data_IF_295173694743
#
_entry.id   IF_295173694743
#
_cell.length_a   1.000
_cell.length_b   1.000
_cell.length_c   1.000
_cell.angle_alpha   90.00
_cell.angle_beta   90.00
_cell.angle_gamma   90.00
#
_symmetry.space_group_name_H-M   'P 1'
#
loop_
_entity.id
_entity.type
_entity.pdbx_description
1 polymer ?
#
# COMPACT_ATOMS: atom_id res chain seq x y z
N UNK A 1 -2.73 38.67 -27.29
CA UNK A 1 -3.80 38.44 -26.22
C UNK A 1 -4.15 37.32 -25.69
N UNK A 2 -4.55 36.35 -26.85
CA UNK A 2 -5.08 35.03 -26.22
C UNK A 2 -3.79 34.02 -25.99
N UNK A 3 -2.48 34.28 -26.62
CA UNK A 3 -1.06 33.80 -26.53
C UNK A 3 -1.10 33.91 -25.05
N UNK A 4 -1.06 35.42 -24.45
CA UNK A 4 -0.50 35.38 -23.04
C UNK A 4 -0.91 34.90 -21.88
N UNK A 5 -2.47 34.41 -22.29
CA UNK A 5 -3.53 34.06 -21.62
C UNK A 5 -3.13 32.38 -21.23
N UNK A 6 -2.87 31.96 -22.70
CA UNK A 6 -2.51 30.77 -22.97
C UNK A 6 -0.99 30.02 -22.29
N UNK A 7 -0.15 31.29 -22.22
CA UNK A 7 1.20 31.20 -21.54
C UNK A 7 1.48 31.25 -19.96
N UNK A 8 0.21 32.10 -19.37
CA UNK A 8 0.01 31.83 -18.10
C UNK A 8 -0.71 30.43 -17.83
N UNK A 9 -1.33 30.48 -17.93
CA UNK A 9 -2.24 29.30 -18.11
C UNK A 9 -0.93 28.19 -17.77
N UNK A 10 -0.04 27.50 -18.54
CA UNK A 10 0.84 26.60 -18.23
C UNK A 10 2.03 27.24 -17.45
N UNK A 11 1.62 28.14 -17.26
CA UNK A 11 2.63 28.94 -15.81
C UNK A 11 1.54 28.44 -14.52
N UNK A 12 0.85 28.73 -14.46
CA UNK A 12 -0.34 28.15 -13.03
C UNK A 12 -0.12 26.74 -13.01
N UNK A 13 -0.09 25.40 -14.54
CA UNK A 13 -0.36 24.46 -13.91
C UNK A 13 1.53 23.52 -14.01
N UNK A 14 1.86 24.50 -13.40
CA UNK A 14 3.57 24.42 -13.55
C UNK A 14 4.48 23.51 -14.62
N UNK A 15 3.72 23.94 -15.62
CA UNK A 15 4.37 22.88 -16.98
C UNK A 15 5.74 23.63 -17.19
N UNK A 16 6.81 22.99 -17.55
CA UNK A 16 8.22 22.90 -17.66
C UNK A 16 8.09 22.40 -19.19
N UNK A 17 8.67 23.50 -20.20
CA UNK A 17 9.12 23.05 -21.19
C UNK A 17 10.63 21.84 -21.41
N UNK A 18 10.90 21.27 -22.02
CA UNK A 18 11.47 20.13 -22.32
C UNK A 18 12.73 20.80 -22.60
N UNK A 19 14.16 20.26 -21.70
CA UNK A 19 15.23 21.01 -21.36
C UNK A 19 16.35 20.96 -22.45
N UNK A 20 16.01 20.33 -23.75
CA UNK A 20 16.75 20.99 -24.91
C UNK A 20 16.54 22.19 -25.15
N UNK A 21 14.99 23.10 -25.08
CA UNK A 21 14.70 24.01 -25.95
C UNK A 21 14.89 25.25 -25.04
N UNK A 22 15.46 26.23 -25.70
CA UNK A 22 15.61 27.78 -24.71
C UNK A 22 14.07 28.10 -24.50
N UNK A 23 14.00 29.07 -23.40
CA UNK A 23 13.05 29.65 -23.20
C UNK A 23 12.03 30.30 -23.92
N UNK A 24 12.85 31.20 -24.07
CA UNK A 24 12.37 32.54 -25.68
C UNK A 24 12.40 31.83 -26.72
N UNK A 25 12.74 30.41 -26.94
CA UNK A 25 12.46 29.78 -28.33
C UNK A 25 11.21 29.11 -28.45
N UNK A 26 11.13 28.58 -27.27
CA UNK A 26 9.75 27.55 -27.05
C UNK A 26 8.50 28.63 -26.76
N UNK A 27 8.56 29.78 -25.89
CA UNK A 27 7.90 30.64 -26.30
C UNK A 27 7.10 31.22 -27.89
N UNK A 28 8.48 31.04 -28.59
CA UNK A 28 8.06 31.68 -29.91
C UNK A 28 7.48 30.62 -30.83
N UNK A 29 7.65 29.41 -30.62
CA UNK A 29 7.31 28.31 -30.69
C UNK A 29 6.27 27.75 -31.28
N UNK A 30 5.87 27.81 -29.86
CA UNK A 30 4.07 27.85 -29.36
C UNK A 30 3.60 29.20 -30.01
N UNK A 31 3.87 30.10 -29.95
CA UNK A 31 2.94 31.55 -30.83
C UNK A 31 3.16 31.17 -32.25
N UNK A 32 3.74 29.79 -32.69
CA UNK A 32 4.30 30.09 -34.45
C UNK A 32 2.80 29.32 -34.92
N UNK A 33 2.71 28.69 -33.59
CA UNK A 33 1.94 27.38 -33.64
C UNK A 33 2.08 25.77 -34.11
N UNK A 34 3.23 26.07 -34.11
CA UNK A 34 4.55 24.47 -34.10
C UNK A 34 3.49 23.64 -33.69
N UNK A 35 3.39 22.52 -34.74
CA UNK A 35 3.20 21.38 -34.34
C UNK A 35 3.36 20.65 -33.45
N UNK A 36 5.00 20.06 -33.29
CA UNK A 36 5.62 19.55 -32.36
C UNK A 36 5.67 19.67 -31.14
N UNK A 37 6.06 20.74 -30.96
CA UNK A 37 5.64 21.96 -29.61
C UNK A 37 4.63 21.70 -28.70
N UNK A 38 3.66 21.89 -30.30
CA UNK A 38 1.80 21.99 -29.23
C UNK A 38 1.46 20.42 -28.81
N UNK A 39 1.29 19.35 -29.54
CA UNK A 39 1.58 17.95 -29.34
C UNK A 39 2.60 17.60 -28.00
N UNK A 40 3.37 18.15 -27.73
CA UNK A 40 4.08 17.95 -26.46
C UNK A 40 3.42 18.41 -25.14
N UNK A 41 3.21 19.90 -25.18
CA UNK A 41 2.32 20.67 -24.40
C UNK A 41 0.84 19.68 -24.19
N UNK A 42 0.27 18.99 -25.54
CA UNK A 42 -1.02 18.61 -25.23
C UNK A 42 -0.72 16.85 -24.60
N UNK A 43 0.16 16.27 -24.86
CA UNK A 43 0.66 15.05 -24.21
C UNK A 43 1.03 14.95 -22.65
N UNK A 44 1.65 16.34 -22.54
CA UNK A 44 2.04 16.43 -21.17
C UNK A 44 0.62 16.79 -20.45
N UNK A 45 -0.03 17.40 -20.44
CA UNK A 45 -1.09 17.92 -19.98
C UNK A 45 -2.08 16.64 -19.76
N UNK A 46 -2.52 16.22 -20.97
CA UNK A 46 -2.95 14.77 -20.90
C UNK A 46 -2.41 13.17 -20.26
N UNK A 47 -0.96 13.24 -19.91
CA UNK A 47 -0.76 12.00 -19.09
C UNK A 47 -0.77 12.67 -17.79
N UNK A 48 -1.15 14.20 -17.36
CA UNK A 48 -0.50 15.20 -16.37
C UNK A 48 -1.97 15.33 -15.31
N UNK A 49 -3.12 14.23 -15.60
CA UNK A 49 -4.44 15.53 -15.58
C UNK A 49 -4.77 15.68 -14.23
N UNK A 50 -4.10 14.39 -13.21
CA UNK A 50 -4.79 14.82 -11.97
C UNK A 50 -4.09 15.88 -11.44
N UNK A 51 -2.23 15.98 -11.75
CA UNK A 51 -2.03 16.95 -11.29
C UNK A 51 -1.99 18.07 -12.32
N UNK A 52 -2.69 18.55 -13.17
CA UNK A 52 -2.95 19.82 -13.97
C UNK A 52 -4.01 20.44 -13.16
N UNK A 53 -5.20 19.20 -13.11
CA UNK A 53 -6.59 19.48 -12.25
C UNK A 53 -6.24 20.08 -10.93
N UNK A 54 -5.03 19.54 -10.12
CA UNK A 54 -4.92 19.96 -9.09
C UNK A 54 -4.37 21.42 -8.64
N UNK A 55 -3.24 21.48 -9.65
CA UNK A 55 -2.79 23.04 -9.71
C UNK A 55 -3.30 24.04 -10.13
N UNK A 56 -4.32 23.50 -11.18
CA UNK A 56 -5.33 24.90 -11.47
C UNK A 56 -6.25 24.88 -10.64
N UNK A 57 -7.14 24.22 -9.45
CA UNK A 57 -7.69 24.48 -8.64
C UNK A 57 -6.76 25.47 -7.63
N UNK A 58 -5.37 24.69 -7.10
CA UNK A 58 -4.57 25.56 -6.06
C UNK A 58 -4.30 27.23 -6.64
N UNK A 59 -3.70 26.76 -7.99
CA UNK A 59 -3.89 28.04 -8.76
C UNK A 59 -4.66 29.80 -8.57
N UNK A 60 -6.08 29.42 -8.27
CA UNK A 60 -7.23 30.12 -7.78
C UNK A 60 -7.31 30.64 -6.83
N UNK A 61 -6.35 30.05 -5.64
CA UNK A 61 -6.87 30.35 -4.07
C UNK A 61 -5.77 31.10 -3.94
N UNK A 62 -4.15 30.55 -4.12
CA UNK A 62 -2.93 30.45 -3.62
C UNK A 62 -2.28 31.80 -4.56
N UNK A 63 -3.07 32.45 -5.67
CA UNK A 63 -2.54 33.71 -6.28
C UNK A 63 -2.50 35.06 -5.44
N UNK A 64 -1.88 35.43 -5.13
CA UNK A 64 -2.39 36.66 -4.26
C UNK A 64 -2.54 37.58 -5.67
N UNK A 65 -3.44 38.55 -5.46
CA UNK A 65 -4.17 39.90 -6.63
C UNK A 65 -2.38 40.59 -6.40
N UNK A 66 -2.13 41.19 -7.59
CA UNK A 66 -0.67 42.54 -7.54
C UNK A 66 -1.35 43.06 -7.65
N UNK A 67 -1.28 44.16 -6.19
CA UNK A 67 -1.62 45.34 -5.51
C UNK A 67 -0.66 46.34 -5.48
N UNK A 68 -0.97 47.35 -6.40
CA UNK A 68 -0.01 48.53 -6.39
C UNK A 68 1.01 48.61 -5.19
N UNK A 69 2.00 49.04 -5.42
CA UNK A 69 2.71 49.74 -3.99
C UNK A 69 2.79 50.83 -3.75
N UNK A 70 1.64 51.51 -4.13
CA UNK A 70 1.21 52.89 -3.56
C UNK A 70 0.33 52.83 -2.44
N UNK A 71 -0.76 51.84 -2.77
CA UNK A 71 -2.12 51.35 -1.91
C UNK A 71 -1.72 50.46 -0.22
N UNK A 72 -0.54 49.93 -0.59
CA UNK A 72 0.17 49.13 0.23
C UNK A 72 0.26 49.91 1.36
N UNK A 73 0.94 51.32 1.29
CA UNK A 73 1.72 52.09 2.36
C UNK A 73 0.69 52.52 3.26
N UNK A 74 -0.78 52.27 3.32
CA UNK A 74 -1.99 52.08 4.07
C UNK A 74 -2.17 51.38 5.40
N UNK A 75 -1.78 51.65 6.44
CA UNK A 75 -1.94 50.51 7.35
C UNK A 75 -2.79 49.47 7.72
N UNK A 76 -4.02 49.84 7.18
CA UNK A 76 -5.41 49.35 7.10
C UNK A 76 -5.56 47.70 6.24
N UNK A 77 -4.82 48.48 5.19
CA UNK A 77 -4.44 47.67 3.95
C UNK A 77 -3.32 46.31 4.34
N UNK A 78 -2.62 46.78 5.03
CA UNK A 78 -1.19 45.94 5.41
C UNK A 78 -1.64 44.60 6.12
N UNK A 79 -2.58 45.42 7.01
CA UNK A 79 -3.19 44.37 8.07
C UNK A 79 -4.32 43.44 7.77
N UNK A 80 -4.71 43.66 6.64
CA UNK A 80 -5.80 43.15 5.85
C UNK A 80 -5.24 42.26 4.71
N UNK A 81 -3.99 42.39 4.41
CA UNK A 81 -2.92 41.16 3.64
C UNK A 81 -2.33 40.49 4.66
N UNK A 82 -2.10 40.97 5.35
CA UNK A 82 -1.75 39.91 6.77
C UNK A 82 -2.53 38.97 6.96
N UNK A 83 -4.03 39.24 7.30
CA UNK A 83 -4.95 38.21 7.48
C UNK A 83 -5.17 37.50 6.22
N UNK A 84 -5.37 37.85 5.33
CA UNK A 84 -5.67 37.13 3.60
C UNK A 84 -4.13 36.38 3.70
N UNK A 85 -2.89 36.67 4.14
CA UNK A 85 -2.10 35.37 4.02
C UNK A 85 -2.28 34.27 5.10
N UNK A 86 -2.63 34.88 6.20
CA UNK A 86 -3.00 34.03 7.41
C UNK A 86 -3.75 32.89 6.85
N UNK A 87 -4.52 33.52 6.53
CA UNK A 87 -6.26 32.70 5.78
C UNK A 87 -5.60 31.01 4.86
N UNK A 88 -4.60 32.08 3.62
CA UNK A 88 -4.07 30.92 2.65
C UNK A 88 -3.13 30.01 3.39
N UNK A 89 -2.39 30.17 4.46
CA UNK A 89 -1.54 29.16 5.03
C UNK A 89 -2.86 28.10 5.61
N UNK A 90 -4.17 28.79 6.64
CA UNK A 90 -4.87 28.11 6.81
C UNK A 90 -5.66 26.82 5.83
N UNK A 91 -5.76 27.32 4.75
CA UNK A 91 -6.49 26.86 3.88
C UNK A 91 -4.98 25.71 2.88
N UNK A 92 -4.18 26.00 3.22
CA UNK A 92 -2.93 25.11 2.77
C UNK A 92 -3.25 24.08 3.90
N UNK A 93 -2.84 23.97 4.88
CA UNK A 93 -2.87 23.02 6.34
C UNK A 93 -4.13 22.07 6.29
N UNK A 94 -5.13 22.83 5.85
CA UNK A 94 -6.72 21.96 5.90
C UNK A 94 -6.62 21.20 4.82
N UNK A 95 -6.44 21.96 3.25
CA UNK A 95 -6.11 20.91 2.17
C UNK A 95 -5.33 19.81 2.08
N UNK A 96 -3.83 20.27 2.76
CA UNK A 96 -3.39 18.83 2.79
C UNK A 96 -3.78 18.00 3.70
N UNK A 97 -4.68 18.23 5.20
CA UNK A 97 -4.94 17.06 5.62
C UNK A 97 -6.03 16.58 5.01
N UNK A 98 -7.05 17.25 4.14
CA UNK A 98 -8.28 16.72 3.69
C UNK A 98 -7.89 15.58 2.80
N UNK A 99 -6.67 15.91 1.93
CA UNK A 99 -6.06 15.19 0.93
C UNK A 99 -5.50 13.39 1.34
N UNK A 100 -4.71 13.56 2.40
CA UNK A 100 -4.08 12.44 3.09
C UNK A 100 -5.68 11.48 3.60
N UNK A 101 -6.39 11.98 4.51
CA UNK A 101 -7.87 11.06 4.66
C UNK A 101 -8.18 10.88 3.52
N UNK A 102 -8.29 11.13 2.26
CA UNK A 102 -9.31 11.20 0.98
C UNK A 102 -8.13 9.92 0.36
N UNK A 103 -7.04 10.04 0.68
CA UNK A 103 -5.64 8.66 0.24
C UNK A 103 -6.17 7.47 1.42
N UNK A 104 -6.59 7.81 2.17
CA UNK A 104 -7.35 5.94 2.95
C UNK A 104 -9.00 6.09 2.48
N UNK A 105 -8.97 5.19 1.61
CA UNK A 105 -10.14 4.45 0.80
C UNK A 105 -10.39 3.60 1.83
N UNK A 106 -11.69 4.03 2.45
CA UNK A 106 -12.55 3.19 3.54
C UNK A 106 -13.13 2.45 2.28
N UNK A 107 -13.20 2.14 0.57
CA UNK A 107 -13.62 1.39 0.10
C UNK A 107 -13.44 -0.57 0.23
N UNK A 108 -12.21 -0.89 0.62
CA UNK A 108 -12.20 -2.24 0.71
C UNK A 108 -13.20 -2.38 2.34
N UNK A 109 -12.62 -1.66 3.58
CA UNK A 109 -13.77 -1.95 4.65
C UNK A 109 -14.82 -2.04 4.22
N UNK A 110 -15.56 -1.20 3.72
CA UNK A 110 -16.97 -0.91 3.36
C UNK A 110 -17.53 -2.23 2.16
N UNK A 111 -16.41 -2.75 1.33
CA UNK A 111 -16.72 -3.94 0.95
C UNK A 111 -16.62 -5.07 1.70
N UNK A 112 -15.77 -5.62 2.71
CA UNK A 112 -16.09 -6.44 3.80
C UNK A 112 -17.04 -6.34 4.23
N UNK A 113 -17.72 -5.45 5.14
CA UNK A 113 -18.81 -4.96 5.79
C UNK A 113 -19.63 -5.70 4.80
N UNK A 114 -20.11 -5.36 4.13
CA UNK A 114 -21.33 -5.71 2.60
C UNK A 114 -21.31 -7.30 2.65
N UNK A 115 -20.33 -7.78 2.80
CA UNK A 115 -19.85 -9.25 2.15
C UNK A 115 -20.51 -9.43 3.13
N UNK A 116 -19.90 -9.51 4.64
CA UNK A 116 -20.16 -9.86 6.27
C UNK A 116 -21.76 -9.92 6.25
N UNK A 117 -22.01 -8.96 6.05
CA UNK A 117 -24.13 -8.60 6.04
C UNK A 117 -24.34 -9.95 5.43
N UNK A 118 -24.01 -10.09 3.92
CA UNK A 118 -24.46 -11.31 3.38
C UNK A 118 -24.16 -12.33 3.80
N UNK A 119 -23.26 -12.70 4.04
CA UNK A 119 -22.81 -13.81 5.11
C UNK A 119 -23.74 -14.33 6.36
N UNK A 120 -24.11 -12.88 7.20
CA UNK A 120 -24.87 -13.26 8.31
C UNK A 120 -26.43 -13.68 7.75
N UNK A 121 -26.50 -13.13 6.37
CA UNK A 121 -28.18 -13.58 6.13
C UNK A 121 -28.13 -14.66 5.60
N UNK A 122 -27.24 -15.79 5.23
CA UNK A 122 -27.22 -16.93 4.88
C UNK A 122 -27.21 -17.66 5.99
N UNK A 123 -26.53 -16.98 6.99
CA UNK A 123 -26.13 -18.35 8.64
C UNK A 123 -27.93 -17.87 9.00
N UNK A 124 -28.30 -17.10 8.77
CA UNK A 124 -29.83 -16.44 9.63
C UNK A 124 -30.76 -17.71 8.93
N UNK A 125 -30.64 -17.47 7.66
CA UNK A 125 -31.35 -18.26 6.62
C UNK A 125 -31.30 -19.71 7.09
N UNK A 126 -30.09 -20.48 7.42
CA UNK A 126 -29.71 -21.62 7.81
C UNK A 126 -30.30 -22.02 9.28
N UNK A 127 -30.25 -21.26 9.97
CA UNK A 127 -30.42 -21.32 11.43
C UNK A 127 -32.19 -21.48 11.13
N UNK A 128 -32.53 -20.61 10.68
CA UNK A 128 -34.26 -20.93 10.38
C UNK A 128 -34.39 -21.94 10.06
N UNK A 129 -34.29 -22.63 8.74
CA UNK A 129 -33.84 -24.27 8.08
C UNK A 129 -34.41 -25.19 9.17
N UNK A 130 -33.11 -24.82 10.09
CA UNK A 130 -32.81 -25.73 11.02
C UNK A 130 -33.57 -25.52 11.91
N UNK A 131 -34.03 -24.47 12.56
CA UNK A 131 -35.26 -24.68 13.63
C UNK A 131 -36.44 -25.25 13.13
N UNK A 132 -36.79 -24.78 12.28
CA UNK A 132 -37.90 -25.49 11.38
C UNK A 132 -37.97 -27.36 11.41
N UNK A 133 -36.62 -27.72 10.86
CA UNK A 133 -36.77 -29.09 10.89
C UNK A 133 -36.60 -29.63 12.48
N UNK A 134 -36.41 -28.88 13.71
CA UNK A 134 -36.25 -29.44 15.04
C UNK A 134 -37.79 -28.88 15.36
N UNK A 135 -38.25 -28.68 15.19
CA UNK A 135 -39.73 -28.45 15.90
C UNK A 135 -40.75 -29.62 16.34
N UNK A 136 -40.56 -30.82 15.68
CA UNK A 136 -41.77 -32.01 15.78
C UNK A 136 -40.45 -32.92 16.68
N UNK A 137 -38.87 -32.56 17.11
CA UNK A 137 -37.86 -33.40 17.95
C UNK A 137 -38.06 -33.36 18.93
N UNK A 138 -38.80 -34.00 20.20
CA UNK A 138 -38.53 -34.22 21.44
C UNK A 138 -37.72 -33.99 22.19
N UNK A 139 -37.25 -33.25 23.69
CA UNK A 139 -36.16 -32.97 24.20
C UNK A 139 -35.11 -32.06 23.31
N UNK A 140 -35.71 -31.18 22.16
CA UNK A 140 -34.51 -30.72 21.88
C UNK A 140 -33.60 -30.38 22.23
N UNK A 141 -33.90 -29.56 23.34
CA UNK A 141 -32.52 -28.45 23.93
C UNK A 141 -31.49 -29.62 24.48
N UNK A 142 -32.19 -30.54 25.40
CA UNK A 142 -30.71 -31.49 25.94
C UNK A 142 -29.96 -31.93 24.89
N UNK A 143 -30.81 -32.68 23.33
CA UNK A 143 -29.99 -32.83 22.55
C UNK A 143 -28.68 -31.95 21.69
N UNK A 144 -29.25 -30.60 21.33
CA UNK A 144 -28.21 -29.85 21.13
C UNK A 144 -27.32 -29.30 22.02
N UNK A 145 -27.89 -29.22 23.63
CA UNK A 145 -26.61 -29.32 24.15
C UNK A 145 -25.47 -30.24 24.22
N UNK A 146 -26.20 -31.70 24.42
CA UNK A 146 -25.02 -32.83 24.17
C UNK A 146 -23.96 -32.61 22.72
N UNK A 147 -24.54 -32.43 21.62
CA UNK A 147 -24.18 -32.05 20.50
C UNK A 147 -23.12 -31.09 20.59
N UNK A 148 -23.56 -29.68 20.89
CA UNK A 148 -22.81 -28.77 21.34
C UNK A 148 -21.29 -28.92 22.10
N UNK A 149 -21.24 -29.76 23.06
CA UNK A 149 -20.40 -30.81 23.82
C UNK A 149 -19.66 -31.69 23.39
N UNK A 150 -20.03 -31.97 22.50
CA UNK A 150 -19.63 -32.99 21.30
C UNK A 150 -18.71 -32.71 20.75
N UNK A 151 -18.99 -31.38 19.78
CA UNK A 151 -18.44 -30.92 18.87
C UNK A 151 -17.32 -30.35 19.40
N UNK A 152 -17.32 -29.22 20.13
CA UNK A 152 -16.07 -28.80 21.27
C UNK A 152 -15.34 -29.90 22.05
N UNK A 153 -15.60 -30.84 22.05
CA UNK A 153 -14.34 -32.12 22.93
C UNK A 153 -13.91 -32.43 20.92
N UNK A 154 -14.66 -32.64 19.81
CA UNK A 154 -14.06 -32.85 18.66
C UNK A 154 -13.45 -31.58 18.53
N UNK A 155 -13.30 -30.85 18.41
CA UNK A 155 -12.11 -29.30 17.99
C UNK A 155 -11.52 -29.49 18.65
N UNK A 156 -11.36 -29.78 20.22
CA UNK A 156 -10.25 -29.84 21.21
C UNK A 156 -9.26 -30.99 20.46
N UNK A 157 -9.77 -32.05 20.40
CA UNK A 157 -9.05 -32.96 20.05
C UNK A 157 -8.46 -33.46 18.76
N UNK A 158 -8.82 -32.67 17.78
CA UNK A 158 -7.90 -32.31 16.37
C UNK A 158 -6.96 -31.17 16.58
N UNK A 159 -7.41 -30.07 17.58
CA UNK A 159 -6.28 -29.31 17.78
C UNK A 159 -5.29 -29.56 18.28
N UNK A 160 -5.84 -30.90 19.52
CA UNK A 160 -4.29 -31.30 19.74
C UNK A 160 -3.70 -32.58 18.97
N UNK A 161 -4.18 -33.25 18.25
CA UNK A 161 -3.64 -34.26 17.21
C UNK A 161 -2.80 -33.21 16.25
N UNK A 162 -3.01 -32.00 15.71
CA UNK A 162 -2.39 -30.77 15.04
C UNK A 162 -0.95 -30.69 16.01
N UNK A 163 -1.16 -30.23 17.27
CA UNK A 163 -0.30 -29.80 18.02
C UNK A 163 1.14 -30.85 18.17
N UNK A 164 0.38 -32.31 18.47
CA UNK A 164 1.19 -33.39 18.40
C UNK A 164 1.69 -33.48 17.45
N UNK A 165 1.45 -33.33 16.06
CA UNK A 165 2.37 -33.62 14.73
C UNK A 165 3.28 -32.77 14.63
N UNK A 166 3.08 -31.56 14.82
CA UNK A 166 4.30 -30.27 14.50
C UNK A 166 5.10 -30.32 16.12
N UNK A 167 4.68 -31.07 16.84
CA UNK A 167 5.61 -31.39 18.03
C UNK A 167 6.66 -32.76 17.91
N UNK A 168 6.13 -33.59 17.02
CA UNK A 168 6.70 -34.59 16.34
C UNK A 168 7.60 -33.94 15.30
N UNK A 169 7.61 -33.24 14.44
CA UNK A 169 7.84 -32.57 13.17
C UNK A 169 9.15 -31.95 13.76
N UNK A 170 8.98 -31.04 14.98
CA UNK A 170 9.90 -30.05 15.69
C UNK A 170 11.01 -30.94 16.26
N UNK A 171 10.59 -32.30 17.17
CA UNK A 171 11.50 -32.94 17.42
C UNK A 171 12.39 -33.52 16.43
N UNK A 172 11.62 -34.33 15.16
CA UNK A 172 12.30 -35.18 14.03
C UNK A 172 13.76 -33.85 13.25
N UNK A 173 12.94 -32.55 12.99
CA UNK A 173 14.05 -31.57 12.68
C UNK A 173 15.24 -31.49 13.33
N UNK A 174 14.93 -31.47 15.30
CA UNK A 174 15.96 -31.29 16.32
C UNK A 174 16.62 -32.23 15.80
N UNK A 175 16.14 -34.01 16.49
CA UNK A 175 17.36 -34.97 16.38
C UNK A 175 18.06 -34.92 14.77
N UNK A 176 17.42 -34.30 13.46
CA UNK A 176 18.36 -34.62 12.40
C UNK A 176 19.47 -33.51 12.33
N UNK A 177 19.12 -32.28 13.23
CA UNK A 177 20.05 -31.53 13.21
C UNK A 177 21.30 -31.58 14.29
N UNK A 178 21.22 -32.54 15.50
CA UNK A 178 21.62 -32.97 16.47
C UNK A 178 22.74 -34.22 15.87
N UNK A 179 21.99 -34.53 14.88
CA UNK A 179 23.18 -35.89 14.43
C UNK A 179 23.61 -35.34 13.28
N UNK A 180 23.54 -34.43 12.71
CA UNK A 180 24.81 -33.40 11.71
C UNK A 180 25.46 -32.57 12.40
N UNK A 181 25.08 -32.27 14.23
CA UNK A 181 26.45 -31.63 14.52
C UNK A 181 27.87 -32.35 15.42
N UNK A 182 26.87 -34.09 15.53
CA UNK A 182 27.21 -34.96 16.02
C UNK A 182 28.13 -35.16 14.40
N UNK A 183 27.90 -35.48 13.85
CA UNK A 183 28.77 -35.97 12.65
C UNK A 183 29.94 -34.91 12.07
N UNK A 184 30.10 -33.75 12.32
CA UNK A 184 30.78 -32.61 11.78
C UNK A 184 31.65 -32.54 13.45
N UNK A 185 31.70 -32.89 14.35
CA UNK A 185 32.61 -33.23 15.55
C UNK A 185 32.96 -34.64 15.79
N UNK A 186 32.45 -35.51 15.31
CA UNK A 186 33.05 -36.88 14.94
C UNK A 186 34.27 -36.56 13.66
N UNK A 187 33.68 -36.39 12.48
CA UNK A 187 34.91 -35.80 11.26
C UNK A 187 35.73 -34.94 11.89
N UNK A 188 35.60 -34.24 12.69
CA UNK A 188 36.54 -33.14 13.28
C UNK A 188 37.59 -33.86 14.06
N UNK A 189 36.96 -34.72 14.83
CA UNK A 189 37.78 -35.24 15.94
C UNK A 189 38.94 -36.77 14.62
N UNK A 190 38.53 -36.89 13.38
CA UNK A 190 39.52 -36.97 12.78
C UNK A 190 40.08 -36.07 11.82
N UNK A 191 41.17 -35.82 12.59
CA UNK A 191 41.71 -34.77 12.20
C UNK A 191 41.99 -34.86 11.05
N UNK A 192 42.13 -33.23 9.71
CA UNK A 192 42.41 -32.97 8.74
C UNK A 192 43.59 -31.76 9.58
N UNK A 193 45.04 -32.24 9.13
CA UNK A 193 46.39 -31.52 9.28
C UNK A 193 46.55 -30.16 8.91
N UNK A 194 45.78 -29.53 8.23
CA UNK A 194 46.17 -28.72 7.11
C UNK A 194 44.63 -27.87 6.51
N UNK A 195 44.98 -26.37 6.79
CA UNK A 195 44.11 -25.57 6.15
C UNK A 195 43.41 -25.41 4.79
N UNK A 196 44.12 -25.91 4.36
CA UNK A 196 43.76 -26.67 2.87
C UNK A 196 42.82 -27.84 2.50
N UNK A 197 42.86 -28.35 3.50
CA UNK A 197 42.53 -30.29 3.48
C UNK A 197 41.15 -29.59 3.54
N UNK A 198 40.97 -29.04 5.01
CA UNK A 198 39.73 -28.11 5.33
C UNK A 198 38.61 -27.86 4.13
N UNK A 199 39.28 -26.84 3.46
CA UNK A 199 38.56 -26.18 2.39
C UNK A 199 38.03 -26.58 1.45
N UNK A 200 39.08 -28.14 0.97
CA UNK A 200 38.97 -28.87 0.09
C UNK A 200 37.56 -29.74 0.33
N UNK A 201 37.69 -30.24 1.36
CA UNK A 201 36.78 -31.32 2.20
C UNK A 201 35.10 -30.75 1.64
N UNK A 202 34.82 -29.15 2.48
CA UNK A 202 33.97 -27.91 2.68
C UNK A 202 33.49 -27.99 1.22
N UNK A 203 34.05 -27.50 0.16
CA UNK A 203 33.76 -27.68 -0.88
C UNK A 203 33.45 -28.93 -1.80
N UNK A 204 33.54 -29.90 -1.53
CA UNK A 204 33.01 -31.31 -2.00
C UNK A 204 32.05 -31.73 -1.43
N UNK A 205 31.85 -31.17 -0.02
CA UNK A 205 30.28 -31.49 0.80
C UNK A 205 29.33 -30.33 0.15
N UNK A 206 29.51 -29.14 -0.20
CA UNK A 206 28.78 -28.11 -0.61
C UNK A 206 28.29 -28.52 -2.27
N UNK A 207 29.21 -29.03 -2.72
CA UNK A 207 28.78 -29.26 -4.11
C UNK A 207 28.08 -30.84 -4.22
N UNK A 208 28.16 -31.52 -2.78
CA UNK A 208 27.26 -32.87 -2.89
C UNK A 208 25.83 -32.58 -2.01
N UNK A 209 25.78 -31.37 -1.37
CA UNK A 209 24.41 -30.63 -0.99
C UNK A 209 24.03 -30.47 -1.94
N UNK A 210 24.71 -29.61 -3.17
CA UNK A 210 23.66 -28.63 -4.17
C UNK A 210 23.24 -29.92 -5.27
N UNK A 211 23.84 -30.46 -5.35
CA UNK A 211 23.37 -32.16 -6.49
C UNK A 211 22.31 -32.59 -5.75
N UNK A 212 21.90 -33.16 -4.61
CA UNK A 212 20.74 -33.13 -3.98
C UNK A 212 19.54 -32.66 -3.93
N UNK A 213 19.43 -31.24 -3.76
CA UNK A 213 18.29 -29.96 -4.05
C UNK A 213 17.94 -30.14 -5.40
N UNK A 214 18.50 -30.39 -6.60
CA UNK A 214 18.23 -30.13 -7.73
C UNK A 214 17.77 -31.67 -8.38
N UNK A 215 17.89 -32.72 -7.66
CA UNK A 215 16.89 -33.72 -7.95
C UNK A 215 15.67 -34.13 -7.06
#
# INVERSE_FOLDING_TARGET
MISVRLLEMLACVKYRPPANVEPPKFRAQLLAGDARTIHHVLHWLLTNKEQVKNTAYLAKYLKIPEISSDVVQNNTIQDMLDLYQNLIDEFKEVHKRTRLLQKENASEIINDIKEMAVERDIVIKRLENVQMNLVDVHNKDDLLNVGKNLRQQQEKAKELENQYETQQNQLKIASDQLKRYLSVIHGQSATPKTANDVIKHLKEEIQVIKNRDDT
#
